data_IF_587191896905
#
_entry.id   IF_587191896905
#
_cell.length_a   1.000
_cell.length_b   1.000
_cell.length_c   1.000
_cell.angle_alpha   90.00
_cell.angle_beta   90.00
_cell.angle_gamma   90.00
#
_symmetry.space_group_name_H-M   'P 1'
#
loop_
_entity.id
_entity.type
_entity.pdbx_description
1 polymer ?
#
# COMPACT_ATOMS: atom_id res chain seq x y z
N UNK A 1 -28.32 23.09 -11.84
CA UNK A 1 -27.31 22.45 -10.48
C UNK A 1 -27.61 23.54 -9.46
N UNK A 2 -27.70 24.83 -9.84
CA UNK A 2 -27.67 26.20 -8.62
C UNK A 2 -28.69 25.78 -7.69
N UNK A 3 -29.84 25.16 -7.82
CA UNK A 3 -31.05 25.56 -6.90
C UNK A 3 -31.16 23.86 -6.08
N UNK A 4 -30.23 22.98 -6.37
CA UNK A 4 -30.07 21.75 -5.56
C UNK A 4 -29.46 21.78 -4.18
N UNK A 5 -27.76 22.85 -4.72
CA UNK A 5 -26.82 23.48 -3.71
C UNK A 5 -27.63 24.29 -2.34
N UNK A 6 -28.66 25.11 -2.79
CA UNK A 6 -28.96 26.33 -2.48
C UNK A 6 -30.06 25.37 -1.30
N UNK A 7 -31.06 24.49 -1.61
CA UNK A 7 -31.80 23.34 -0.76
C UNK A 7 -31.88 22.30 0.13
N UNK A 8 -30.22 22.05 -0.11
CA UNK A 8 -29.47 21.05 0.83
C UNK A 8 -28.84 21.86 1.89
N UNK A 9 -27.56 22.79 1.22
CA UNK A 9 -26.79 23.21 1.96
C UNK A 9 -27.22 24.71 2.97
N UNK A 10 -27.67 25.30 1.87
CA UNK A 10 -28.34 27.09 2.46
C UNK A 10 -29.59 27.14 2.58
N UNK A 11 -30.51 26.13 3.16
CA UNK A 11 -31.10 26.16 3.34
C UNK A 11 -32.19 26.62 4.18
N UNK A 12 -30.96 26.59 5.64
CA UNK A 12 -31.59 27.48 6.96
C UNK A 12 -30.21 28.42 7.22
N UNK A 13 -30.84 29.73 7.88
CA UNK A 13 -29.18 30.00 8.52
C UNK A 13 -28.27 29.59 9.27
N UNK A 14 -28.49 28.24 10.35
CA UNK A 14 -27.41 27.81 10.44
C UNK A 14 -26.81 26.92 9.30
N UNK A 15 -27.29 26.55 8.82
CA UNK A 15 -26.45 25.40 7.92
C UNK A 15 -25.60 26.18 6.74
N UNK A 16 -25.67 27.68 6.62
CA UNK A 16 -24.99 28.68 6.09
C UNK A 16 -23.75 28.85 6.95
N UNK A 17 -23.88 29.12 8.11
CA UNK A 17 -22.49 29.60 8.82
C UNK A 17 -22.05 28.01 9.26
N UNK A 18 -22.92 26.87 9.35
CA UNK A 18 -22.17 25.51 9.75
C UNK A 18 -20.86 24.98 8.40
N UNK A 19 -21.80 25.62 7.39
CA UNK A 19 -20.95 25.27 5.72
C UNK A 19 -19.86 26.03 5.61
N UNK A 20 -19.99 27.56 6.25
CA UNK A 20 -18.91 28.54 6.18
C UNK A 20 -17.61 27.89 7.14
N UNK A 21 -18.15 27.66 8.17
CA UNK A 21 -17.08 27.17 9.26
C UNK A 21 -16.53 25.73 9.42
N UNK A 22 -17.11 24.83 8.74
CA UNK A 22 -16.95 23.54 7.51
C UNK A 22 -15.39 23.91 6.42
N UNK A 23 -16.08 25.16 5.51
CA UNK A 23 -15.30 25.23 4.50
C UNK A 23 -13.85 25.98 5.13
N UNK A 24 -13.45 26.49 6.13
CA UNK A 24 -13.02 27.70 7.16
C UNK A 24 -11.82 26.13 7.61
N UNK A 25 -12.84 25.55 7.97
CA UNK A 25 -11.66 24.76 8.98
C UNK A 25 -10.62 23.49 8.05
N UNK A 26 -11.61 23.86 6.93
CA UNK A 26 -10.91 22.51 6.15
C UNK A 26 -9.98 22.87 5.35
N UNK A 27 -9.64 24.60 5.06
CA UNK A 27 -8.42 25.33 4.01
C UNK A 27 -7.69 25.57 5.49
N UNK A 28 -7.73 25.46 7.02
CA UNK A 28 -7.14 26.28 8.07
C UNK A 28 -6.39 25.10 7.92
N UNK A 29 -6.87 24.06 8.16
CA UNK A 29 -6.17 22.52 8.71
C UNK A 29 -5.41 22.04 7.40
N UNK A 30 -5.86 22.00 6.38
CA UNK A 30 -5.71 22.04 4.91
C UNK A 30 -4.21 22.46 4.50
N UNK A 31 -4.08 23.79 5.07
CA UNK A 31 -2.43 24.62 5.00
C UNK A 31 -1.81 24.50 5.52
N UNK A 32 -2.23 24.44 7.40
CA UNK A 32 -1.67 23.82 7.91
C UNK A 32 -0.46 22.35 8.02
N UNK A 33 -1.73 21.18 7.57
CA UNK A 33 -1.01 20.01 7.36
C UNK A 33 0.02 20.18 6.06
N UNK A 34 -0.20 20.91 4.76
CA UNK A 34 0.55 21.31 3.66
C UNK A 34 2.23 21.96 4.06
N UNK A 35 1.84 23.31 4.82
CA UNK A 35 2.47 23.67 5.56
C UNK A 35 3.99 22.61 6.40
N UNK A 36 3.25 21.82 7.30
CA UNK A 36 3.88 21.44 8.29
C UNK A 36 4.65 20.40 7.16
N UNK A 37 3.61 19.41 6.31
CA UNK A 37 4.32 18.41 5.11
C UNK A 37 5.27 18.78 4.69
N UNK A 38 5.63 19.99 4.01
CA UNK A 38 6.59 20.70 3.36
C UNK A 38 7.81 21.40 4.04
N UNK A 39 7.44 21.96 4.88
CA UNK A 39 8.60 22.51 5.95
C UNK A 39 8.77 21.63 6.75
N UNK A 40 8.21 21.32 7.47
CA UNK A 40 8.74 20.58 9.09
C UNK A 40 8.64 18.97 8.87
N UNK A 41 7.94 18.17 7.82
CA UNK A 41 8.44 16.93 7.95
C UNK A 41 9.72 16.31 7.45
N UNK A 42 10.32 15.86 8.27
CA UNK A 42 11.56 15.25 7.47
C UNK A 42 11.43 14.06 7.00
N UNK A 43 11.35 13.85 6.09
CA UNK A 43 10.88 12.45 4.84
C UNK A 43 11.96 11.81 4.53
N UNK A 44 12.96 12.63 5.07
CA UNK A 44 14.58 11.42 4.58
C UNK A 44 14.05 10.27 5.79
N UNK A 45 13.41 10.48 7.04
CA UNK A 45 13.38 9.60 8.08
C UNK A 45 12.12 8.03 7.39
N UNK A 46 11.76 8.70 6.44
CA UNK A 46 10.41 7.43 6.00
C UNK A 46 11.42 6.61 5.24
N UNK A 47 12.03 7.56 3.95
CA UNK A 47 12.70 6.88 2.68
C UNK A 47 13.38 6.40 2.73
N UNK A 48 14.77 6.49 4.42
CA UNK A 48 15.48 5.64 4.57
C UNK A 48 15.16 4.29 5.21
N UNK A 49 14.03 4.43 5.84
CA UNK A 49 13.96 3.61 7.03
C UNK A 49 12.52 2.68 6.08
N UNK A 50 12.07 2.61 5.45
CA UNK A 50 10.52 2.32 4.49
C UNK A 50 11.19 0.70 4.69
N UNK A 51 12.14 -0.17 4.58
CA UNK A 51 12.38 -1.26 4.39
C UNK A 51 11.61 -1.46 5.82
N UNK A 52 12.14 -0.73 7.51
CA UNK A 52 11.84 -1.08 8.70
C UNK A 52 10.34 -0.96 8.79
N UNK A 53 10.29 0.30 7.70
CA UNK A 53 8.11 0.02 8.16
C UNK A 53 7.21 -0.93 7.37
N UNK A 54 8.22 -1.61 6.36
CA UNK A 54 7.08 -2.52 5.42
C UNK A 54 7.26 -3.59 5.95
N UNK A 55 8.66 -4.01 6.73
CA UNK A 55 9.05 -5.47 7.14
C UNK A 55 9.18 -5.48 8.67
N UNK A 56 8.88 -4.12 9.52
CA UNK A 56 9.61 -3.84 10.89
C UNK A 56 10.77 -4.45 11.37
N UNK A 57 10.68 -4.99 12.72
CA UNK A 57 11.86 -5.27 13.10
C UNK A 57 12.50 -6.78 12.99
N UNK A 58 11.84 -7.11 11.58
CA UNK A 58 11.81 -8.80 11.53
C UNK A 58 13.51 -8.78 11.28
N UNK A 59 14.29 -9.74 11.77
CA UNK A 59 15.36 -9.70 11.27
C UNK A 59 15.72 -10.43 10.28
N UNK A 60 16.17 -9.82 9.05
CA UNK A 60 16.68 -9.80 7.83
C UNK A 60 16.79 -11.91 7.05
N UNK A 61 17.59 -12.32 8.12
CA UNK A 61 17.68 -13.90 7.78
C UNK A 61 16.30 -14.86 7.78
N UNK A 62 15.09 -14.47 7.93
CA UNK A 62 13.85 -14.43 7.95
C UNK A 62 13.00 -14.06 6.92
N UNK A 63 13.66 -12.81 6.47
CA UNK A 63 12.45 -11.99 5.96
C UNK A 63 12.19 -12.81 4.29
N UNK A 64 12.68 -14.31 3.93
CA UNK A 64 11.76 -15.16 2.88
C UNK A 64 10.20 -15.91 3.72
N UNK A 65 10.32 -15.81 4.86
CA UNK A 65 9.27 -16.64 5.32
C UNK A 65 7.58 -15.77 5.68
N UNK A 66 8.17 -14.28 5.70
CA UNK A 66 6.89 -13.36 5.10
C UNK A 66 6.56 -13.00 3.35
N UNK A 67 7.72 -13.61 2.88
CA UNK A 67 7.22 -13.53 1.07
C UNK A 67 6.53 -14.78 1.36
N UNK A 68 6.87 -15.90 1.66
CA UNK A 68 6.34 -17.24 1.06
C UNK A 68 4.95 -16.79 1.57
N UNK A 69 4.71 -16.78 2.82
CA UNK A 69 3.51 -16.11 3.70
C UNK A 69 2.52 -15.64 2.44
N UNK A 70 2.59 -14.66 1.66
CA UNK A 70 1.90 -13.60 0.54
C UNK A 70 1.99 -13.91 -0.36
N UNK A 71 3.16 -14.82 -0.97
CA UNK A 71 2.74 -15.58 -2.08
C UNK A 71 1.83 -17.19 -2.01
N UNK A 72 1.42 -17.47 -1.20
CA UNK A 72 0.42 -18.64 -0.38
C UNK A 72 -0.52 -17.92 -0.49
N UNK A 73 -1.03 -16.73 0.48
CA UNK A 73 -2.21 -16.21 0.36
C UNK A 73 -2.42 -15.50 -0.98
N UNK A 74 -1.88 -15.09 -1.66
CA UNK A 74 -2.20 -14.54 -3.40
C UNK A 74 -2.44 -15.69 -4.12
N UNK A 75 -1.72 -16.59 -3.92
CA UNK A 75 -1.95 -17.86 -4.71
C UNK A 75 -3.71 -18.40 -4.87
N UNK A 76 -3.72 -18.87 -3.34
CA UNK A 76 -4.96 -18.95 -2.73
C UNK A 76 -5.89 -17.97 -3.22
N UNK A 77 -5.81 -17.39 -2.98
CA UNK A 77 -7.14 -15.63 -3.10
C UNK A 77 -7.55 -15.79 -4.71
N UNK A 78 -6.02 -15.76 -5.49
CA UNK A 78 -6.38 -15.79 -7.25
C UNK A 78 -7.33 -16.89 -7.53
N UNK A 79 -6.59 -18.29 -7.11
CA UNK A 79 -7.72 -19.65 -7.25
C UNK A 79 -8.68 -19.63 -6.41
N UNK A 80 -9.22 -19.10 -5.27
CA UNK A 80 -10.52 -18.69 -5.01
C UNK A 80 -11.47 -18.09 -5.60
N UNK A 81 -10.74 -16.72 -6.54
CA UNK A 81 -11.55 -16.05 -6.86
C UNK A 81 -11.79 -16.53 -8.55
N UNK A 82 -10.62 -17.51 -8.98
CA UNK A 82 -11.12 -18.13 -9.80
C UNK A 82 -11.67 -19.28 -9.92
N UNK A 83 -12.16 -19.78 -9.11
CA UNK A 83 -13.04 -20.83 -8.48
C UNK A 83 -14.35 -20.23 -8.42
N UNK A 84 -14.89 -18.79 -8.26
CA UNK A 84 -16.05 -18.55 -7.75
C UNK A 84 -16.64 -18.10 -8.68
N UNK A 85 -15.83 -17.51 -9.95
CA UNK A 85 -15.84 -17.30 -11.46
C UNK A 85 -17.23 -18.07 -12.03
N UNK A 86 -17.11 -19.30 -11.94
CA UNK A 86 -18.14 -19.87 -12.63
C UNK A 86 -17.79 -20.20 -14.26
N UNK A 87 -16.87 -19.56 -14.74
CA UNK A 87 -16.94 -19.58 -16.01
C UNK A 87 -15.24 -20.17 -16.50
N UNK A 88 -15.12 -21.36 -16.81
CA UNK A 88 -13.93 -22.02 -17.45
C UNK A 88 -13.82 -21.06 -19.09
N UNK A 89 -13.60 -20.03 -19.34
CA UNK A 89 -13.00 -19.58 -20.31
C UNK A 89 -11.74 -19.79 -20.53
N UNK A 90 -11.20 -20.34 -20.98
CA UNK A 90 -9.48 -20.96 -21.11
C UNK A 90 -7.96 -19.69 -21.17
N UNK A 91 -9.17 -18.33 -20.98
CA UNK A 91 -7.94 -16.80 -20.81
C UNK A 91 -7.98 -16.76 -19.58
N UNK A 92 -8.70 -17.20 -18.79
CA UNK A 92 -8.89 -17.05 -17.14
C UNK A 92 -7.70 -17.33 -16.11
N UNK A 93 -8.00 -18.59 -16.53
CA UNK A 93 -6.81 -19.97 -15.91
C UNK A 93 -5.33 -19.24 -16.16
N UNK A 94 -5.30 -18.98 -17.49
CA UNK A 94 -3.81 -18.62 -18.19
C UNK A 94 -3.37 -17.22 -17.53
N UNK A 95 -4.27 -16.73 -16.99
CA UNK A 95 -3.99 -15.14 -16.54
C UNK A 95 -3.91 -15.46 -15.17
N UNK A 96 -4.44 -16.07 -13.86
CA UNK A 96 -4.39 -16.58 -12.72
C UNK A 96 -3.01 -17.23 -12.74
N UNK A 97 -2.55 -18.44 -13.98
CA UNK A 97 -1.42 -19.00 -13.91
C UNK A 97 -0.26 -18.08 -14.08
N UNK A 98 -0.06 -17.46 -14.74
CA UNK A 98 0.89 -16.60 -14.70
C UNK A 98 1.10 -15.33 -14.05
N UNK A 99 0.26 -14.89 -13.40
CA UNK A 99 0.47 -13.83 -12.07
C UNK A 99 1.27 -15.16 -10.54
N UNK A 100 0.13 -16.33 -10.83
CA UNK A 100 1.52 -17.39 -9.90
C UNK A 100 2.72 -17.29 -9.93
N UNK A 101 3.03 -17.80 -11.87
CA UNK A 101 4.77 -17.77 -11.70
C UNK A 101 4.89 -16.81 -11.59
N UNK A 102 4.76 -15.35 -11.82
CA UNK A 102 5.38 -14.12 -11.98
C UNK A 102 5.62 -13.70 -10.12
N UNK A 103 4.45 -14.25 -9.40
CA UNK A 103 5.11 -14.41 -7.95
C UNK A 103 5.64 -15.48 -7.47
N UNK A 104 5.97 -16.25 -7.40
CA UNK A 104 7.15 -17.50 -7.71
C UNK A 104 8.71 -16.70 -8.33
N UNK A 105 8.68 -16.25 -9.12
CA UNK A 105 9.90 -15.73 -9.22
C UNK A 105 10.12 -14.49 -8.86
N UNK A 106 9.46 -13.90 -8.37
CA UNK A 106 9.51 -12.66 -7.42
C UNK A 106 9.98 -13.41 -6.23
N UNK A 107 9.44 -14.45 -5.44
CA UNK A 107 9.67 -14.88 -4.18
C UNK A 107 11.05 -15.56 -4.38
N UNK A 108 11.48 -16.36 -5.55
CA UNK A 108 12.76 -16.90 -5.98
C UNK A 108 13.65 -15.67 -6.22
N UNK A 109 14.02 -14.64 -6.54
CA UNK A 109 14.85 -13.65 -6.96
C UNK A 109 14.95 -12.96 -5.49
N UNK A 110 14.07 -12.29 -4.41
CA UNK A 110 13.98 -11.88 -3.10
C UNK A 110 15.08 -12.73 -2.11
N UNK A 111 14.80 -14.01 -2.39
CA UNK A 111 15.30 -15.43 -1.44
C UNK A 111 16.77 -15.00 -2.45
N UNK A 112 16.98 -15.35 -3.14
CA UNK A 112 18.74 -15.20 -3.60
C UNK A 112 19.04 -13.97 -3.46
N UNK A 113 18.35 -12.47 -3.54
CA UNK A 113 19.18 -11.36 -2.88
C UNK A 113 19.77 -11.23 -1.24
N UNK A 114 18.69 -11.58 -0.44
CA UNK A 114 18.74 -11.87 0.73
C UNK A 114 19.95 -12.87 1.44
N UNK A 115 19.89 -14.33 0.88
CA UNK A 115 21.23 -15.19 1.04
C UNK A 115 22.40 -14.35 0.36
N UNK A 116 22.34 -13.80 -0.82
CA UNK A 116 23.49 -13.24 -1.14
C UNK A 116 24.28 -12.23 -0.69
N UNK A 117 23.04 -11.24 -0.10
CA UNK A 117 23.39 -10.26 1.00
C UNK A 117 24.13 -10.77 2.42
N UNK A 118 23.56 -12.66 2.79
CA UNK A 118 24.61 -12.33 4.01
C UNK A 118 25.85 -13.19 3.83
N UNK A 119 25.87 -14.08 2.86
CA UNK A 119 26.99 -14.57 2.07
C UNK A 119 28.46 -13.20 1.53
N UNK A 120 27.77 -12.40 0.90
CA UNK A 120 29.08 -10.92 0.88
C UNK A 120 29.11 -10.24 2.17
N UNK A 121 28.34 -10.25 2.91
CA UNK A 121 28.51 -9.55 4.68
C UNK A 121 29.54 -10.11 5.33
N UNK A 122 28.82 -11.50 4.98
CA UNK A 122 30.07 -12.61 5.80
C UNK A 122 31.02 -12.62 5.76
N UNK A 123 31.44 -11.97 4.60
CA UNK A 123 33.00 -12.45 4.22
C UNK A 123 33.90 -10.73 4.23
N UNK A 124 33.65 -9.72 4.63
CA UNK A 124 34.11 -8.66 5.32
C UNK A 124 34.90 -8.53 6.11
N UNK A 125 36.21 -8.76 6.17
CA UNK A 125 37.41 -8.63 7.10
C UNK A 125 37.03 -6.96 8.27
N UNK A 126 36.97 -7.54 8.90
CA UNK A 126 36.41 -6.03 10.25
C UNK A 126 38.07 -5.25 9.96
#
# INVERSE_FOLDING_TARGET
MGLWLRKNLFNTWYNVILTLAGLFLSLWGGLSFLDWAITQAKWAVVTENLGLFVVGRYPEQSIWRIWLILTIIAALSLFSWQLNRGRFSPIVPLSAALVGIALVIDFTFNCLVTIGGIIFKGNSPR
#
